data_IF_615941391505
#
_entry.id   IF_615941391505
#
_cell.length_a   1.000
_cell.length_b   1.000
_cell.length_c   1.000
_cell.angle_alpha   90.00
_cell.angle_beta   90.00
_cell.angle_gamma   90.00
#
_symmetry.space_group_name_H-M   'P 1'
#
loop_
_entity.id
_entity.type
_entity.pdbx_description
1 polymer ?
#
# COMPACT_ATOMS: atom_id res chain seq x y z
N UNK A 1 15.02 13.37 37.63
CA UNK A 1 13.63 12.49 37.96
C UNK A 1 13.50 12.02 36.43
N UNK A 2 13.82 10.95 35.88
CA UNK A 2 13.82 10.94 34.41
C UNK A 2 13.02 9.84 34.00
N UNK A 3 12.38 9.85 32.53
CA UNK A 3 11.28 8.90 32.45
C UNK A 3 10.07 9.38 32.14
N UNK A 4 9.60 10.20 30.91
CA UNK A 4 8.74 9.87 29.72
C UNK A 4 8.94 8.79 29.16
N UNK A 5 8.78 7.64 28.80
CA UNK A 5 8.65 7.01 27.48
C UNK A 5 8.18 7.63 26.67
N UNK A 6 8.25 8.14 25.41
CA UNK A 6 8.01 8.10 24.23
C UNK A 6 7.82 6.67 23.36
N UNK A 7 6.74 6.72 23.12
CA UNK A 7 6.08 4.92 22.24
C UNK A 7 7.18 5.27 21.36
N UNK A 8 8.53 4.79 20.31
CA UNK A 8 9.01 4.62 19.21
C UNK A 8 7.71 4.62 18.10
N UNK A 9 7.92 5.98 17.60
CA UNK A 9 7.58 6.04 16.43
C UNK A 9 8.23 5.01 15.23
N UNK A 10 7.89 4.15 14.32
CA UNK A 10 8.53 3.52 13.20
C UNK A 10 8.94 4.77 12.21
N UNK A 11 8.81 5.97 12.27
CA UNK A 11 9.08 6.80 11.34
C UNK A 11 10.69 6.99 10.67
N UNK A 12 11.94 6.50 12.15
CA UNK A 12 12.99 6.50 11.35
C UNK A 12 13.29 4.79 10.45
N UNK A 13 12.76 5.06 9.15
CA UNK A 13 13.44 3.92 8.35
C UNK A 13 13.58 4.85 6.79
N UNK A 14 14.63 5.16 6.94
CA UNK A 14 15.19 5.49 5.57
C UNK A 14 14.23 5.77 4.20
N UNK A 15 14.65 6.92 4.07
CA UNK A 15 14.41 7.51 2.77
C UNK A 15 15.48 6.49 1.75
N UNK A 16 15.09 5.53 0.47
CA UNK A 16 15.76 4.49 0.07
C UNK A 16 16.05 3.13 0.54
N UNK A 17 15.21 2.28 0.04
CA UNK A 17 15.19 1.37 -1.28
C UNK A 17 13.99 1.29 -2.33
N UNK A 18 14.33 1.14 -3.64
CA UNK A 18 13.61 1.06 -4.42
C UNK A 18 13.23 -0.49 -4.60
N UNK A 19 12.09 -0.75 -3.94
CA UNK A 19 11.46 -2.23 -4.08
C UNK A 19 10.16 -2.06 -4.00
N UNK A 20 9.58 -2.30 -5.20
CA UNK A 20 9.77 -4.02 -5.99
C UNK A 20 9.56 -3.79 -7.21
N UNK A 21 9.76 -3.90 -8.12
CA UNK A 21 9.02 -3.63 -10.03
C UNK A 21 8.27 -5.24 -9.56
N UNK A 22 7.46 -5.60 -10.15
CA UNK A 22 6.80 -6.51 -10.63
C UNK A 22 5.98 -6.04 -12.06
N UNK A 23 6.51 -5.90 -13.23
CA UNK A 23 6.04 -5.52 -14.63
C UNK A 23 4.62 -6.32 -14.64
N UNK A 24 3.40 -5.21 -15.08
CA UNK A 24 2.16 -5.70 -15.44
C UNK A 24 1.65 -4.83 -15.80
N UNK A 25 2.34 -3.71 -16.60
CA UNK A 25 1.54 -2.70 -17.37
C UNK A 25 2.45 -1.66 -18.46
N UNK A 26 2.40 -1.10 -19.52
CA UNK A 26 3.41 -0.26 -20.40
C UNK A 26 3.45 1.48 -19.67
N UNK A 27 4.69 1.43 -18.57
CA UNK A 27 4.71 2.33 -17.71
C UNK A 27 5.39 2.08 -16.60
N UNK A 28 6.34 3.05 -16.09
CA UNK A 28 6.91 2.40 -15.33
C UNK A 28 6.26 3.11 -13.48
N UNK A 29 5.40 2.07 -13.14
CA UNK A 29 4.62 2.25 -12.05
C UNK A 29 5.00 2.42 -10.67
N UNK A 30 5.52 3.22 -10.15
CA UNK A 30 6.75 3.07 -8.72
C UNK A 30 5.26 3.48 -7.78
N UNK A 31 5.06 2.86 -6.52
CA UNK A 31 4.35 2.85 -5.38
C UNK A 31 5.16 3.46 -3.86
N UNK A 32 4.70 4.82 -3.87
CA UNK A 32 5.35 5.52 -2.32
C UNK A 32 4.61 5.43 -1.10
N UNK A 33 5.09 4.76 -0.02
CA UNK A 33 4.47 4.83 0.99
C UNK A 33 4.35 5.83 1.94
N UNK A 34 3.56 6.77 2.33
CA UNK A 34 3.50 7.78 3.00
C UNK A 34 2.81 7.38 4.75
N UNK A 35 3.83 7.03 5.32
CA UNK A 35 3.18 6.40 6.77
C UNK A 35 2.72 7.37 7.33
N UNK A 36 3.31 8.69 7.11
CA UNK A 36 3.19 10.03 7.64
C UNK A 36 1.74 10.04 7.74
N UNK A 37 1.29 9.63 6.18
CA UNK A 37 -0.23 10.25 6.15
C UNK A 37 -0.94 9.06 5.84
N UNK A 38 -0.68 7.91 6.12
CA UNK A 38 -1.61 6.37 6.43
C UNK A 38 -1.80 6.00 4.97
N UNK A 39 -1.59 6.36 3.66
CA UNK A 39 -1.77 6.21 2.44
C UNK A 39 -0.33 6.06 1.87
N UNK A 40 -0.61 5.08 0.56
CA UNK A 40 0.45 4.72 -0.56
C UNK A 40 -0.09 5.92 -1.60
N UNK A 41 1.09 6.52 -2.89
CA UNK A 41 0.55 7.21 -3.59
C UNK A 41 1.32 6.24 -4.49
N UNK A 42 0.64 5.79 -5.92
CA UNK A 42 1.34 5.31 -7.05
C UNK A 42 1.69 6.65 -8.18
N UNK A 43 2.71 6.49 -8.63
CA UNK A 43 3.03 6.98 -9.39
C UNK A 43 3.31 6.71 -10.76
N UNK A 44 2.85 6.72 -11.93
CA UNK A 44 3.25 6.52 -13.64
C UNK A 44 3.95 7.48 -13.93
N UNK A 45 4.96 7.11 -14.20
CA UNK A 45 6.25 7.74 -15.24
C UNK A 45 6.31 9.24 -14.60
N UNK A 46 6.38 9.06 -13.43
CA UNK A 46 6.58 10.27 -12.18
C UNK A 46 5.37 11.00 -12.21
N UNK A 47 4.20 10.81 -12.70
CA UNK A 47 2.70 11.20 -12.43
C UNK A 47 2.05 10.09 -11.55
N UNK A 48 1.28 11.46 -10.41
CA UNK A 48 0.84 10.61 -9.56
C UNK A 48 -0.88 9.92 -10.18
N UNK A 49 -0.91 8.91 -10.36
CA UNK A 49 -2.05 8.13 -11.00
C UNK A 49 -3.08 7.78 -9.99
N UNK A 50 -2.85 7.44 -8.98
CA UNK A 50 -3.91 7.07 -7.90
C UNK A 50 -3.27 7.22 -6.45
N UNK A 51 -4.14 6.75 -5.03
CA UNK A 51 -3.49 6.46 -4.23
C UNK A 51 -4.37 5.47 -3.19
N UNK A 52 -3.78 4.48 -2.57
CA UNK A 52 -4.48 4.19 -1.67
C UNK A 52 -4.29 4.44 0.10
N UNK A 53 -5.56 4.78 0.52
CA UNK A 53 -5.57 5.35 1.96
C UNK A 53 -5.88 3.96 3.19
N UNK A 54 -4.77 4.15 3.92
CA UNK A 54 -5.17 2.83 4.85
C UNK A 54 -4.78 2.92 6.14
N UNK A 55 -5.33 2.83 7.41
CA UNK A 55 -5.10 2.68 8.81
C UNK A 55 -4.63 1.26 9.15
N UNK A 56 -3.08 1.91 9.19
CA UNK A 56 -2.17 1.14 10.47
C UNK A 56 -2.68 1.07 11.78
N UNK A 57 -3.15 0.03 12.63
CA UNK A 57 -3.50 -0.90 13.99
C UNK A 57 -3.34 -1.89 14.36
N UNK A 58 -1.79 -2.18 15.57
CA UNK A 58 -1.54 -3.45 16.13
C UNK A 58 -0.94 -4.13 15.24
N UNK A 59 -0.45 -3.54 14.10
CA UNK A 59 0.47 -4.66 12.96
C UNK A 59 -0.82 -4.82 12.05
N UNK A 60 -1.78 -4.43 11.90
CA UNK A 60 -2.86 -4.50 10.85
C UNK A 60 -3.11 -3.69 10.20
N UNK A 61 -3.16 -3.80 9.02
CA UNK A 61 -2.85 -2.37 7.69
C UNK A 61 -4.74 -2.72 7.05
N UNK A 62 -5.29 -1.63 7.61
CA UNK A 62 -6.74 -1.87 6.34
C UNK A 62 -6.78 -0.46 5.35
N UNK A 63 -6.66 -1.20 4.59
CA UNK A 63 -7.46 -0.36 3.31
C UNK A 63 -8.41 -0.12 3.07
N UNK A 64 -8.42 1.60 3.74
CA UNK A 64 -10.29 1.65 3.69
C UNK A 64 -10.78 2.51 2.89
N UNK A 65 -9.59 2.93 1.51
CA UNK A 65 -10.12 3.56 0.27
C UNK A 65 -8.94 3.47 -0.54
N UNK A 66 -9.08 3.40 -1.60
CA UNK A 66 -8.22 3.43 -3.23
C UNK A 66 -9.02 4.26 -4.30
N UNK A 67 -8.23 5.16 -4.42
CA UNK A 67 -8.55 6.22 -5.72
C UNK A 67 -7.91 5.86 -6.72
N UNK A 68 -7.94 5.60 -7.94
CA UNK A 68 -7.22 5.90 -8.65
C UNK A 68 -8.11 6.72 -9.52
N UNK A 69 -7.05 7.85 -10.49
CA UNK A 69 -7.38 8.57 -11.60
C UNK A 69 -8.21 7.80 -12.69
N UNK A 70 -9.51 8.10 -12.74
CA UNK A 70 -10.16 7.37 -14.16
C UNK A 70 -10.19 7.24 -14.78
N UNK A 71 -8.80 8.31 -15.28
CA UNK A 71 -8.46 8.17 -16.98
C UNK A 71 -7.41 6.78 -16.80
N UNK A 72 -6.86 6.73 -15.52
CA UNK A 72 -5.86 5.34 -15.61
C UNK A 72 -6.73 4.12 -14.98
N UNK A 73 -7.75 4.03 -14.57
CA UNK A 73 -9.21 3.36 -14.11
C UNK A 73 -9.61 2.20 -15.25
N UNK A 74 -9.80 0.93 -14.76
CA UNK A 74 -9.29 0.02 -15.86
C UNK A 74 -8.53 -0.43 -16.91
N UNK A 75 -7.53 0.17 -16.82
CA UNK A 75 -6.25 -0.82 -17.49
C UNK A 75 -4.88 -1.50 -16.15
N UNK A 76 -5.74 -1.92 -15.01
CA UNK A 76 -5.07 -2.45 -13.98
C UNK A 76 -4.45 -1.73 -12.93
N UNK A 77 -3.79 -0.69 -13.18
CA UNK A 77 -3.35 0.31 -11.76
C UNK A 77 -3.70 0.12 -10.51
N UNK A 78 -5.34 -0.11 -10.51
CA UNK A 78 -5.56 -0.02 -8.85
C UNK A 78 -5.23 -1.61 -8.03
N UNK A 79 -5.30 -2.74 -8.86
CA UNK A 79 -4.54 -3.59 -8.78
C UNK A 79 -3.04 -4.06 -8.95
N UNK A 80 -2.48 -3.87 -9.81
CA UNK A 80 -0.73 -3.45 -9.78
C UNK A 80 -0.49 -2.55 -8.09
N UNK A 81 -1.08 -1.71 -8.28
CA UNK A 81 -0.85 -0.68 -6.86
C UNK A 81 -0.99 -1.48 -5.40
N UNK A 82 -2.53 -1.96 -5.22
CA UNK A 82 -2.80 -2.98 -4.53
C UNK A 82 -2.14 -4.24 -4.22
N UNK A 83 -1.33 -5.07 -5.09
CA UNK A 83 -0.79 -6.00 -5.26
C UNK A 83 1.00 -5.46 -4.85
N UNK A 84 1.38 -4.43 -4.98
CA UNK A 84 2.14 -3.88 -4.24
C UNK A 84 2.32 -3.53 -2.56
N UNK A 85 1.13 -2.86 -2.29
CA UNK A 85 0.92 -2.95 -1.24
C UNK A 85 0.95 -3.90 -0.44
N UNK A 86 0.35 -5.29 -0.95
CA UNK A 86 -0.27 -6.60 -0.40
C UNK A 86 1.93 -6.77 -0.20
N UNK A 87 2.25 -6.99 -1.41
CA UNK A 87 3.56 -7.77 -0.83
C UNK A 87 4.19 -7.09 0.44
N UNK A 88 4.61 -5.54 0.10
CA UNK A 88 5.23 -4.97 0.98
C UNK A 88 4.74 -4.97 2.52
N UNK A 89 3.33 -4.97 3.20
CA UNK A 89 2.54 -5.53 3.87
C UNK A 89 2.93 -6.99 4.48
N UNK A 90 3.42 -7.83 3.23
CA UNK A 90 3.72 -9.52 3.79
C UNK A 90 5.08 -9.42 4.33
N UNK A 91 6.05 -8.57 3.73
CA UNK A 91 7.33 -8.41 4.25
C UNK A 91 7.75 -7.82 5.04
N UNK A 92 6.91 -7.04 5.68
CA UNK A 92 6.56 -6.32 6.73
C UNK A 92 5.69 -7.10 8.16
N UNK A 93 5.46 -8.27 7.59
CA UNK A 93 4.51 -9.03 8.52
C UNK A 93 3.58 -8.58 9.06
N UNK A 94 2.78 -7.72 8.05
CA UNK A 94 1.59 -7.04 8.78
C UNK A 94 0.48 -7.77 7.97
N UNK A 95 -1.05 -7.85 8.98
CA UNK A 95 -1.90 -8.78 8.95
C UNK A 95 -3.02 -7.24 7.85
N UNK A 96 -3.65 -7.90 6.77
CA UNK A 96 -4.19 -7.14 5.71
C UNK A 96 -5.69 -7.07 5.95
N UNK A 97 -6.44 -5.89 6.10
CA UNK A 97 -7.94 -6.33 5.94
C UNK A 97 -8.69 -5.51 4.77
N UNK A 98 -9.43 -5.83 4.48
CA UNK A 98 -10.26 -5.08 3.12
C UNK A 98 -10.97 -4.37 4.34
N UNK A 99 -10.88 -3.02 3.91
CA UNK A 99 -11.93 -2.33 4.24
C UNK A 99 -12.92 -1.36 3.26
N UNK A 100 -12.40 -2.26 1.87
CA UNK A 100 -13.38 -1.73 0.67
C UNK A 100 -13.87 -2.96 -0.20
N UNK A 101 -14.73 -2.85 -0.74
CA UNK A 101 -15.52 -3.97 -1.48
C UNK A 101 -14.38 -4.71 -2.14
N UNK A 102 -13.94 -3.61 -3.34
CA UNK A 102 -12.19 -3.42 -4.17
C UNK A 102 -11.70 -4.36 -3.82
N UNK A 103 -11.18 -3.78 -2.38
CA UNK A 103 -10.21 -5.13 -1.59
C UNK A 103 -10.75 -5.99 -1.23
N UNK A 104 -11.60 -6.26 -0.94
CA UNK A 104 -12.46 -7.96 -0.71
C UNK A 104 -12.21 -8.70 -2.37
N UNK A 105 -12.74 -7.77 -3.04
CA UNK A 105 -13.03 -8.73 -4.55
C UNK A 105 -11.05 -8.88 -4.90
N UNK A 106 -10.46 -8.25 -4.45
CA UNK A 106 -9.11 -8.36 -5.13
C UNK A 106 -7.93 -9.44 -3.94
N UNK A 107 -8.70 -9.29 -3.00
CA UNK A 107 -8.15 -11.01 -1.90
C UNK A 107 -9.13 -12.12 -2.40
N UNK A 108 -10.11 -11.86 -2.66
CA UNK A 108 -10.83 -13.17 -3.43
C UNK A 108 -10.54 -13.43 -4.58
N UNK A 109 -9.71 -13.17 -5.75
CA UNK A 109 -9.13 -13.07 -6.96
C UNK A 109 -7.45 -13.56 -6.53
N UNK A 110 -7.34 -13.26 -5.49
CA UNK A 110 -5.81 -13.70 -4.72
C UNK A 110 -5.90 -13.96 -3.55
N UNK A 111 -6.22 -15.40 -3.47
CA UNK A 111 -6.45 -16.11 -1.97
C UNK A 111 -4.75 -16.32 -1.43
N UNK A 112 -3.88 -16.47 -2.15
CA UNK A 112 -2.77 -16.26 -1.45
C UNK A 112 -1.89 -15.15 -0.22
N UNK A 113 -3.13 -13.97 -0.60
CA UNK A 113 -2.65 -12.87 0.37
C UNK A 113 -3.87 -12.82 1.60
N UNK A 114 -4.82 -14.11 1.34
CA UNK A 114 -6.28 -14.12 2.36
C UNK A 114 -5.53 -14.64 3.54
N UNK A 115 -4.23 -15.10 3.84
CA UNK A 115 -3.48 -15.82 5.28
C UNK A 115 -3.00 -14.84 5.84
N UNK A 116 -2.92 -13.08 5.40
CA UNK A 116 -2.34 -11.93 5.70
C UNK A 116 -3.69 -11.56 6.28
#
# INVERSE_FOLDING_TARGET
MTSGTEPANPADTSAGEQTTGSGGTKGQLTVTDTPEKSRYIAYLDGTPVGLAAYRLADGVIEYTHTIVDEEFEGRGIATDMIHSAMADARERNLKVVAGCSFVEHFLAENPQYSDL
#
